data_IF_983610414059
#
_entry.id   IF_983610414059
#
_cell.length_a   1.000
_cell.length_b   1.000
_cell.length_c   1.000
_cell.angle_alpha   90.00
_cell.angle_beta   90.00
_cell.angle_gamma   90.00
#
_symmetry.space_group_name_H-M   'P 1'
#
loop_
_entity.id
_entity.type
_entity.pdbx_description
1 polymer ?
#
# COMPACT_ATOMS: atom_id res chain seq x y z
N UNK A 1 28.07 0.41 -11.25
CA UNK A 1 27.27 -0.21 -10.19
C UNK A 1 27.67 -1.37 -9.74
N UNK A 2 28.88 -1.73 -8.67
CA UNK A 2 28.77 -3.34 -7.88
C UNK A 2 27.55 -4.06 -7.68
N UNK A 3 27.46 -5.04 -8.38
CA UNK A 3 26.20 -5.54 -8.22
C UNK A 3 26.45 -6.51 -6.90
N UNK A 4 25.71 -5.20 -6.44
CA UNK A 4 24.99 -5.38 -4.83
C UNK A 4 23.74 -6.66 -4.80
N UNK A 5 24.40 -7.64 -3.88
CA UNK A 5 23.63 -8.76 -3.76
C UNK A 5 21.83 -8.31 -3.55
N UNK A 6 20.97 -8.71 -3.71
CA UNK A 6 19.79 -8.68 -3.62
C UNK A 6 19.19 -9.29 -2.51
N UNK A 7 18.67 -8.05 -1.64
CA UNK A 7 18.53 -8.99 -0.30
C UNK A 7 17.09 -9.55 -0.09
N UNK A 8 16.72 -9.95 0.84
CA UNK A 8 15.51 -11.12 0.95
C UNK A 8 14.84 -9.99 0.82
N UNK A 9 14.27 -8.97 0.98
CA UNK A 9 12.90 -8.47 1.04
C UNK A 9 13.00 -7.97 0.11
N UNK A 10 13.85 -7.93 -1.23
CA UNK A 10 14.34 -7.40 -2.72
C UNK A 10 13.20 -8.37 -3.81
N UNK A 11 14.14 -9.66 -2.87
CA UNK A 11 13.65 -10.97 -3.74
C UNK A 11 12.13 -11.33 -3.39
N UNK A 12 11.71 -10.76 -2.17
CA UNK A 12 10.04 -11.19 -1.92
C UNK A 12 9.24 -10.22 -2.75
N UNK A 13 9.14 -9.29 -2.64
CA UNK A 13 9.05 -8.29 -3.21
C UNK A 13 8.49 -8.46 -4.98
N UNK A 14 9.75 -8.66 -5.13
CA UNK A 14 9.70 -8.64 -6.92
C UNK A 14 8.77 -9.91 -7.08
N UNK A 15 8.93 -11.34 -6.18
CA UNK A 15 8.40 -12.64 -6.48
C UNK A 15 6.64 -12.52 -6.22
N UNK A 16 6.67 -11.40 -5.01
CA UNK A 16 4.66 -11.11 -5.03
C UNK A 16 4.61 -10.56 -6.27
N UNK A 17 5.06 -9.24 -6.49
CA UNK A 17 4.45 -8.66 -7.60
C UNK A 17 4.45 -9.30 -8.67
N UNK A 18 5.81 -10.14 -9.56
CA UNK A 18 5.04 -11.49 -10.15
C UNK A 18 4.27 -12.48 -10.27
N UNK A 19 4.08 -12.48 -9.09
CA UNK A 19 2.90 -13.44 -8.54
C UNK A 19 1.21 -13.05 -8.94
N UNK A 20 1.22 -11.78 -8.00
CA UNK A 20 -0.02 -11.21 -8.28
C UNK A 20 -0.47 -10.07 -9.63
N UNK A 21 0.15 -9.78 -10.17
CA UNK A 21 0.34 -9.20 -11.32
C UNK A 21 1.16 -9.58 -12.82
N UNK A 22 2.05 -10.56 -12.70
CA UNK A 22 2.31 -11.21 -13.80
C UNK A 22 4.22 -10.15 -14.16
N UNK A 23 4.51 -11.13 -14.86
CA UNK A 23 6.29 -10.69 -15.45
C UNK A 23 6.50 -9.42 -15.66
N UNK A 24 5.53 -9.10 -16.71
CA UNK A 24 5.66 -7.45 -17.46
C UNK A 24 5.13 -6.93 -16.40
N UNK A 25 4.66 -6.70 -15.66
CA UNK A 25 4.08 -5.50 -14.29
C UNK A 25 5.71 -5.28 -13.92
N UNK A 26 6.42 -6.55 -13.24
CA UNK A 26 7.78 -6.07 -12.98
C UNK A 26 8.53 -5.41 -13.76
N UNK A 27 8.74 -5.11 -14.98
CA UNK A 27 9.09 -4.53 -16.37
C UNK A 27 8.34 -3.07 -15.80
N UNK A 28 7.35 -2.89 -16.00
CA UNK A 28 6.73 -2.09 -16.23
C UNK A 28 7.06 -0.92 -14.78
N UNK A 29 7.50 -1.77 -13.47
CA UNK A 29 7.82 -0.97 -12.26
C UNK A 29 9.18 -0.87 -12.73
N UNK A 30 9.69 -1.28 -13.08
CA UNK A 30 11.25 -1.53 -13.07
C UNK A 30 11.93 0.09 -12.74
N UNK A 31 11.32 1.47 -13.86
CA UNK A 31 11.75 2.49 -13.79
C UNK A 31 12.01 3.25 -12.45
N UNK A 32 10.67 2.62 -11.79
CA UNK A 32 9.91 2.74 -10.71
C UNK A 32 10.50 2.67 -8.98
N UNK A 33 10.81 1.32 -9.59
CA UNK A 33 11.58 0.32 -8.13
C UNK A 33 13.40 0.78 -8.27
N UNK A 34 13.81 1.19 -9.68
CA UNK A 34 15.06 1.83 -9.62
C UNK A 34 15.61 3.01 -8.66
N UNK A 35 14.42 4.05 -8.67
CA UNK A 35 14.55 5.19 -8.43
C UNK A 35 14.46 4.94 -6.83
N UNK A 36 13.23 4.36 -6.41
CA UNK A 36 13.52 3.70 -4.78
C UNK A 36 14.74 3.44 -4.13
N UNK A 37 15.17 2.72 -5.06
CA UNK A 37 16.69 2.02 -4.73
C UNK A 37 18.33 2.80 -4.71
N UNK A 38 17.77 3.91 -6.18
CA UNK A 38 18.91 4.95 -6.35
C UNK A 38 18.66 5.94 -4.80
N UNK A 39 16.98 6.18 -4.15
CA UNK A 39 17.30 7.21 -3.37
C UNK A 39 18.07 6.17 -1.92
N UNK A 40 17.40 5.05 -1.87
CA UNK A 40 17.92 4.42 -0.49
C UNK A 40 19.59 4.69 -0.57
N UNK A 41 20.31 4.03 -2.00
CA UNK A 41 21.58 4.07 -1.99
C UNK A 41 22.17 5.50 -1.50
N UNK A 42 21.55 6.41 -1.77
CA UNK A 42 22.19 7.88 -1.98
C UNK A 42 21.84 8.19 -0.72
N UNK A 43 21.23 7.98 0.19
CA UNK A 43 20.83 7.85 1.53
C UNK A 43 20.09 9.54 1.26
N UNK A 44 19.33 9.70 0.44
CA UNK A 44 17.99 10.96 0.61
C UNK A 44 17.21 10.69 1.29
N UNK A 45 16.75 12.00 1.87
CA UNK A 45 15.86 12.29 3.30
C UNK A 45 14.59 11.33 2.57
N UNK A 46 14.18 10.56 3.87
CA UNK A 46 12.44 10.03 3.73
C UNK A 46 12.10 10.21 4.78
N UNK A 47 10.72 9.37 5.12
CA UNK A 47 9.79 9.80 6.37
C UNK A 47 10.18 8.59 7.33
N UNK A 48 9.61 8.17 8.22
CA UNK A 48 9.73 7.29 9.44
C UNK A 48 9.75 5.85 8.50
N UNK A 49 8.64 5.42 7.68
CA UNK A 49 8.21 4.49 6.96
C UNK A 49 8.94 4.10 5.66
N UNK A 50 10.17 4.92 5.45
CA UNK A 50 10.15 5.00 3.97
C UNK A 50 9.64 5.74 2.72
N UNK A 51 8.48 6.18 3.82
CA UNK A 51 7.76 7.72 2.74
C UNK A 51 9.15 8.56 1.88
N UNK A 52 8.85 8.51 0.85
CA UNK A 52 9.70 9.57 0.10
C UNK A 52 8.40 9.59 -1.50
N UNK A 53 9.05 10.37 -2.21
CA UNK A 53 8.27 10.64 -3.38
C UNK A 53 8.69 9.42 -4.03
N UNK A 54 9.16 9.19 -4.41
CA UNK A 54 9.73 7.79 -5.91
C UNK A 54 9.17 6.59 -5.08
N UNK A 55 9.30 6.20 -3.53
CA UNK A 55 8.53 5.28 -2.80
C UNK A 55 6.68 5.44 -3.19
N UNK A 56 6.44 7.23 -2.77
CA UNK A 56 4.75 7.20 -2.93
C UNK A 56 4.39 6.90 -4.36
N UNK A 57 5.73 7.37 -5.88
CA UNK A 57 4.93 7.15 -7.10
C UNK A 57 4.97 5.98 -7.10
N UNK A 58 5.77 4.76 -6.97
CA UNK A 58 5.24 3.22 -6.87
C UNK A 58 4.13 2.60 -6.24
N UNK A 59 4.31 2.96 -5.23
CA UNK A 59 2.98 2.58 -4.27
C UNK A 59 1.92 2.88 -5.22
N UNK A 60 1.57 4.48 -5.66
CA UNK A 60 0.26 4.71 -6.21
C UNK A 60 0.63 3.94 -7.90
N UNK A 61 1.21 3.48 -8.33
CA UNK A 61 1.42 2.72 -9.11
C UNK A 61 0.94 1.03 -9.34
N UNK A 62 1.39 0.76 -8.04
CA UNK A 62 0.82 -0.43 -7.53
C UNK A 62 -0.45 -0.53 -7.79
N UNK A 63 -1.03 0.26 -6.84
CA UNK A 63 -2.65 0.78 -6.61
C UNK A 63 -3.67 0.81 -7.62
N UNK A 64 -2.95 1.27 -9.14
CA UNK A 64 -3.57 1.46 -10.16
C UNK A 64 -3.68 0.15 -10.57
N UNK A 65 -2.45 -0.98 -10.35
CA UNK A 65 -2.54 -2.17 -10.85
C UNK A 65 -3.29 -3.45 -10.35
N UNK A 66 -3.81 -3.02 -8.90
CA UNK A 66 -4.86 -4.20 -7.92
C UNK A 66 -5.76 -3.35 -8.85
N UNK A 67 -6.30 -2.10 -9.00
CA UNK A 67 -7.49 -1.74 -9.92
C UNK A 67 -7.52 -2.49 -10.51
N UNK A 68 -6.89 -2.52 -11.67
CA UNK A 68 -6.72 -2.53 -13.13
C UNK A 68 -7.21 -4.42 -12.68
N UNK A 69 -6.56 -5.08 -11.91
CA UNK A 69 -7.18 -6.66 -11.58
C UNK A 69 -8.31 -6.85 -10.59
N UNK A 70 -8.90 -5.36 -10.25
CA UNK A 70 -10.09 -5.88 -9.47
C UNK A 70 -9.58 -6.04 -7.96
N UNK A 71 -8.51 -5.99 -7.51
CA UNK A 71 -8.13 -6.21 -6.09
C UNK A 71 -8.42 -5.24 -4.84
N UNK A 72 -9.16 -4.20 -5.62
CA UNK A 72 -9.36 -2.90 -4.54
C UNK A 72 -10.56 -2.51 -5.51
N UNK A 73 -11.22 -1.41 -4.73
CA UNK A 73 -12.21 -0.63 -5.36
C UNK A 73 -12.24 -0.08 -6.33
N UNK A 74 -12.74 0.67 -7.48
CA UNK A 74 -12.71 1.38 -7.87
C UNK A 74 -13.32 2.50 -7.63
N UNK A 75 -14.80 2.72 -6.47
CA UNK A 75 -15.07 3.72 -5.93
C UNK A 75 -14.31 4.45 -5.08
N UNK A 76 -14.84 5.54 -4.65
CA UNK A 76 -14.06 6.17 -4.02
C UNK A 76 -13.98 6.23 -2.43
N UNK A 77 -13.58 6.14 -1.35
CA UNK A 77 -13.60 5.85 -0.25
C UNK A 77 -15.16 7.03 0.25
N UNK A 78 -15.53 8.42 -0.06
CA UNK A 78 -15.96 9.49 -0.02
C UNK A 78 -17.25 8.44 -0.24
N UNK A 79 -17.72 7.80 -0.75
CA UNK A 79 -18.87 6.88 -1.91
C UNK A 79 -19.14 6.30 -0.07
N UNK A 80 -18.30 5.57 0.65
CA UNK A 80 -18.63 5.15 1.93
C UNK A 80 -18.93 5.71 3.12
N UNK A 81 -18.01 6.56 3.36
CA UNK A 81 -18.12 7.60 3.97
C UNK A 81 -18.91 8.92 4.19
N UNK A 82 -19.59 8.95 2.93
CA UNK A 82 -20.44 10.43 2.63
C UNK A 82 -19.55 11.52 3.46
N UNK A 83 -18.28 11.75 3.48
CA UNK A 83 -17.68 13.17 3.94
C UNK A 83 -16.71 13.20 2.56
N UNK A 84 -16.38 14.57 2.95
CA UNK A 84 -15.43 15.41 1.96
C UNK A 84 -14.83 16.73 2.87
N UNK A 85 -13.97 17.04 3.38
CA UNK A 85 -12.55 16.04 3.53
C UNK A 85 -12.89 14.67 4.84
N UNK A 86 -12.28 13.90 4.20
CA UNK A 86 -12.21 12.33 4.89
C UNK A 86 -10.98 12.54 6.45
N UNK A 87 -12.07 13.15 7.37
CA UNK A 87 -11.15 12.89 9.01
C UNK A 87 -10.78 11.76 9.36
N UNK A 88 -9.69 11.58 10.24
CA UNK A 88 -9.37 10.21 11.16
C UNK A 88 -10.07 9.75 11.69
N UNK A 89 -10.84 10.36 12.34
CA UNK A 89 -12.01 10.33 12.85
C UNK A 89 -12.90 9.50 12.36
N UNK A 90 -13.86 10.19 10.77
CA UNK A 90 -14.81 9.81 10.48
C UNK A 90 -14.15 8.10 9.96
N UNK A 91 -13.21 7.81 10.10
CA UNK A 91 -12.50 6.89 9.51
C UNK A 91 -12.29 6.07 10.24
N UNK A 92 -12.26 5.73 11.05
CA UNK A 92 -11.69 5.18 12.43
C UNK A 92 -13.75 4.30 12.64
N UNK A 93 -14.66 5.50 12.95
CA UNK A 93 -16.24 5.06 12.83
C UNK A 93 -16.58 4.21 11.87
N UNK A 94 -16.08 4.54 10.74
CA UNK A 94 -16.49 3.07 9.62
C UNK A 94 -15.85 2.08 9.77
N UNK A 95 -14.83 1.78 10.03
CA UNK A 95 -13.64 0.33 10.43
C UNK A 95 -14.65 -0.37 11.29
N UNK A 96 -14.75 0.18 12.54
CA UNK A 96 -15.74 -0.40 13.36
C UNK A 96 -17.73 -0.48 13.08
N UNK A 97 -17.74 0.23 11.92
CA UNK A 97 -19.65 -0.17 11.76
C UNK A 97 -19.34 -1.46 10.42
N UNK A 98 -18.17 -1.03 9.59
CA UNK A 98 -17.98 -1.54 8.19
C UNK A 98 -17.17 -2.25 8.44
N UNK A 99 -16.95 -2.92 9.19
CA UNK A 99 -15.07 -3.97 9.48
C UNK A 99 -16.18 -5.49 9.25
N UNK A 100 -17.55 -5.12 9.69
CA UNK A 100 -18.31 -6.74 9.83
C UNK A 100 -18.88 -7.23 8.03
N UNK A 101 -19.23 -5.97 7.29
CA UNK A 101 -19.80 -5.78 6.24
C UNK A 101 -18.65 -5.80 5.17
N UNK A 102 -17.41 -5.70 5.10
CA UNK A 102 -16.36 -5.53 4.48
C UNK A 102 -16.12 -4.80 3.11
N UNK A 103 -17.77 -3.91 3.36
CA UNK A 103 -18.37 -3.22 1.88
C UNK A 103 -17.76 -3.17 0.79
N UNK A 104 -16.11 -2.11 1.25
CA UNK A 104 -15.12 -1.85 0.09
C UNK A 104 -14.05 -3.03 -0.13
N UNK A 105 -13.78 -3.97 0.09
CA UNK A 105 -13.41 -5.20 -0.45
C UNK A 105 -14.29 -5.66 -1.74
N UNK A 106 -13.18 -6.25 -2.78
CA UNK A 106 -14.11 -6.79 -3.90
C UNK A 106 -14.07 -8.36 -3.73
N UNK A 107 -14.73 -9.18 -5.12
CA UNK A 107 -14.76 -10.06 -5.00
C UNK A 107 -14.01 -10.83 -5.66
N UNK A 108 -13.12 -9.98 -6.69
CA UNK A 108 -11.70 -10.41 -6.96
C UNK A 108 -10.52 -10.38 -6.19
N UNK A 109 -10.89 -9.73 -5.05
CA UNK A 109 -9.84 -9.74 -3.76
C UNK A 109 -10.02 -10.92 -2.76
N UNK A 110 -11.14 -11.28 -2.83
CA UNK A 110 -11.72 -12.57 -1.82
C UNK A 110 -11.48 -13.97 -2.49
N UNK A 111 -11.80 -13.75 -3.80
CA UNK A 111 -10.99 -15.16 -4.26
C UNK A 111 -9.68 -15.18 -4.56
N UNK A 112 -9.18 -13.92 -4.66
CA UNK A 112 -7.57 -14.49 -4.59
C UNK A 112 -7.01 -14.42 -3.22
N UNK A 113 -7.80 -13.94 -1.85
CA UNK A 113 -6.84 -13.92 -0.72
C UNK A 113 -7.72 -14.03 0.75
N UNK A 114 -8.57 -15.28 0.58
CA UNK A 114 -9.22 -15.76 1.36
C UNK A 114 -9.19 -15.38 2.81
N UNK A 115 -8.03 -16.20 3.19
CA UNK A 115 -7.59 -15.89 4.38
C UNK A 115 -7.41 -14.08 4.78
N UNK A 116 -6.96 -13.63 4.12
CA UNK A 116 -6.59 -12.33 4.25
C UNK A 116 -8.38 -11.71 4.56
N UNK A 117 -9.20 -11.61 3.48
CA UNK A 117 -10.24 -11.58 3.36
C UNK A 117 -11.05 -11.86 4.79
N UNK A 118 -11.01 -12.96 5.38
CA UNK A 118 -12.09 -13.19 6.48
C UNK A 118 -11.33 -12.62 7.98
N UNK A 119 -10.03 -12.24 7.54
CA UNK A 119 -9.52 -11.79 9.30
C UNK A 119 -9.03 -10.30 8.83
N UNK A 120 -9.45 -9.32 7.74
CA UNK A 120 -9.49 -8.44 7.15
C UNK A 120 -10.03 -7.25 8.71
N UNK A 121 -11.18 -7.63 9.64
CA UNK A 121 -11.83 -7.09 10.10
C UNK A 121 -10.68 -7.05 11.50
N UNK A 122 -10.00 -8.16 11.85
CA UNK A 122 -9.11 -7.97 12.85
C UNK A 122 -8.01 -7.50 12.98
N UNK A 123 -6.94 -7.76 11.65
CA UNK A 123 -6.14 -7.24 11.23
C UNK A 123 -6.13 -5.68 11.60
N UNK A 124 -7.49 -5.15 11.18
CA UNK A 124 -6.88 -3.53 10.41
C UNK A 124 -7.70 -2.76 11.69
N UNK A 125 -8.15 -3.18 12.71
CA UNK A 125 -9.20 -2.18 13.74
C UNK A 125 -7.64 -1.58 14.57
N UNK A 126 -6.67 -1.67 14.34
CA UNK A 126 -5.37 -1.21 15.68
C UNK A 126 -4.39 -0.25 14.55
N UNK A 127 -3.44 -0.78 13.39
CA UNK A 127 -2.59 -0.56 13.17
C UNK A 127 -3.17 0.57 12.24
N UNK A 128 -3.50 0.54 11.16
CA UNK A 128 -3.69 1.42 9.64
C UNK A 128 -4.13 2.92 10.12
N UNK A 129 -4.87 3.35 11.22
CA UNK A 129 -5.44 4.73 11.23
C UNK A 129 -4.56 5.48 11.88
N UNK A 130 -3.00 5.76 11.80
CA UNK A 130 -2.15 6.39 11.90
C UNK A 130 -0.54 5.54 11.50
N UNK A 131 -0.87 5.60 10.20
CA UNK A 131 0.28 4.62 8.85
C UNK A 131 1.61 5.89 9.03
N UNK A 132 1.00 6.69 9.50
CA UNK A 132 2.16 7.80 9.38
C UNK A 132 3.19 7.95 8.20
N UNK A 133 2.54 7.77 6.80
CA UNK A 133 3.28 8.07 5.69
C UNK A 133 2.62 9.57 5.72
N UNK A 134 3.62 10.55 4.97
CA UNK A 134 3.03 11.90 4.59
C UNK A 134 3.53 12.31 3.43
N UNK A 135 1.94 12.19 2.58
CA UNK A 135 1.41 12.77 1.03
C UNK A 135 1.91 13.86 0.79
N UNK A 136 1.88 14.42 1.90
CA UNK A 136 1.82 16.42 1.71
C UNK A 136 2.65 17.11 0.82
N UNK A 137 3.76 16.51 0.95
CA UNK A 137 4.95 16.95 -0.32
C UNK A 137 4.77 16.51 -1.41
N UNK A 138 4.29 15.57 -1.89
CA UNK A 138 3.63 14.48 -2.80
C UNK A 138 2.63 15.33 -3.72
N UNK A 139 1.53 15.27 -2.63
CA UNK A 139 0.61 16.20 -3.80
C UNK A 139 0.32 17.48 -3.36
N UNK A 140 1.66 18.21 -2.63
CA UNK A 140 1.70 19.51 -3.55
C UNK A 140 2.30 20.38 -4.54
N UNK A 141 3.48 18.63 -4.79
CA UNK A 141 4.29 19.41 -6.23
C UNK A 141 3.37 18.58 -7.12
N UNK A 142 2.72 17.65 -7.53
CA UNK A 142 1.93 17.12 -8.37
C UNK A 142 0.38 17.40 -8.74
N UNK A 143 0.69 18.72 -8.61
CA UNK A 143 -0.77 19.19 -8.93
C UNK A 143 -1.64 18.99 -9.04
N UNK A 144 -2.36 18.28 -8.04
CA UNK A 144 -4.10 17.86 -7.72
C UNK A 144 -4.94 17.08 -9.03
N UNK A 145 -3.94 16.59 -10.34
CA UNK A 145 -4.81 15.81 -11.52
C UNK A 145 -4.36 13.91 -10.86
N UNK A 146 -4.01 13.95 -9.60
CA UNK A 146 -4.60 12.71 -9.51
C UNK A 146 -5.75 12.83 -8.67
N UNK A 147 -6.47 11.11 -8.74
CA UNK A 147 -7.77 11.11 -8.72
C UNK A 147 -7.69 11.14 -7.22
N UNK A 148 -7.57 12.01 -6.38
CA UNK A 148 -8.10 12.10 -4.69
C UNK A 148 -9.60 11.26 -4.98
N UNK A 149 -10.42 11.03 -5.39
CA UNK A 149 -11.20 11.10 -4.92
C UNK A 149 -11.00 9.09 -5.08
N UNK A 150 -10.47 8.78 -6.04
CA UNK A 150 -9.83 7.05 -6.04
C UNK A 150 -8.99 6.78 -4.89
N UNK A 151 -8.56 7.92 -4.96
CA UNK A 151 -7.28 7.34 -3.75
C UNK A 151 -7.86 7.57 -1.89
N UNK A 152 -7.29 6.41 -1.49
CA UNK A 152 -7.89 6.37 0.27
C UNK A 152 -7.50 7.12 0.89
N UNK A 153 -7.62 9.16 1.06
CA UNK A 153 -6.88 9.80 2.30
C UNK A 153 -7.49 9.78 3.23
N UNK A 154 -6.61 10.35 4.26
CA UNK A 154 -7.66 11.05 5.75
C UNK A 154 -6.46 11.99 5.38
N UNK A 155 -7.18 13.56 6.33
CA UNK A 155 -6.84 14.51 6.83
C UNK A 155 -6.26 14.63 8.33
N UNK A 156 -5.16 15.05 9.10
CA UNK A 156 -4.90 14.87 10.16
C UNK A 156 -4.80 16.76 10.47
N UNK A 157 -4.26 17.21 11.36
CA UNK A 157 -4.29 18.76 11.80
C UNK A 157 -3.15 19.28 11.00
N UNK A 158 -2.25 18.11 10.80
CA UNK A 158 -0.58 18.67 9.82
C UNK A 158 -0.24 17.55 9.22
N UNK A 159 -0.82 16.56 8.66
CA UNK A 159 -0.93 15.64 7.79
C UNK A 159 -1.82 15.29 7.04
N UNK A 160 -1.28 14.93 5.97
CA UNK A 160 -2.39 13.95 5.00
C UNK A 160 -1.46 12.19 5.05
N UNK A 161 -2.47 11.23 5.49
CA UNK A 161 -2.15 10.30 4.93
C UNK A 161 -2.76 9.62 4.84
N UNK A 162 -2.43 8.15 4.07
CA UNK A 162 -2.80 7.52 3.09
C UNK A 162 -3.59 6.66 4.32
N UNK A 163 -4.78 5.75 3.09
CA UNK A 163 -5.32 4.40 4.30
C UNK A 163 -5.07 3.24 3.19
N UNK A 164 -5.18 2.37 3.96
CA UNK A 164 -4.94 1.06 2.48
C UNK A 164 -6.16 0.52 2.42
N UNK A 165 -6.03 -0.15 0.99
CA UNK A 165 -7.19 -0.49 0.59
C UNK A 165 -7.52 -2.13 1.52
N UNK A 166 -6.62 -2.98 1.20
CA UNK A 166 -6.64 -3.95 2.40
C UNK A 166 -5.16 -4.54 2.81
N UNK A 167 -5.26 -5.24 3.43
CA UNK A 167 -3.70 -5.87 3.72
C UNK A 167 -2.52 -6.62 2.88
N UNK A 168 -3.41 -6.68 1.37
CA UNK A 168 -2.29 -6.67 -0.04
C UNK A 168 -1.84 -5.19 0.08
N UNK A 169 -2.54 -3.98 0.08
CA UNK A 169 -1.77 -2.67 -0.17
C UNK A 169 -1.26 -2.86 0.88
N UNK A 170 -1.33 -3.17 2.13
CA UNK A 170 -0.23 -2.89 3.35
C UNK A 170 0.91 -3.17 3.49
N UNK A 171 1.20 -4.29 2.46
CA UNK A 171 2.04 -5.51 2.59
C UNK A 171 2.84 -4.83 1.95
N UNK A 172 2.49 -4.32 0.41
CA UNK A 172 3.39 -4.17 -0.80
C UNK A 172 4.01 -2.72 0.04
N UNK A 173 2.80 -1.91 0.67
CA UNK A 173 3.57 -0.62 1.07
C UNK A 173 4.61 -1.02 2.28
N UNK A 174 4.56 -1.56 3.15
CA UNK A 174 5.92 -2.42 4.01
C UNK A 174 6.81 -3.06 3.44
N UNK A 175 6.50 -3.41 2.44
CA UNK A 175 8.00 -4.35 1.55
C UNK A 175 8.56 -2.92 1.13
N UNK A 176 7.73 -1.73 0.50
CA UNK A 176 8.79 -0.70 0.05
C UNK A 176 9.54 -0.16 0.80
N UNK A 177 8.54 0.14 1.84
CA UNK A 177 9.56 0.79 3.08
C UNK A 177 10.43 0.30 3.35
N UNK A 178 10.57 -1.20 3.48
CA UNK A 178 11.40 -1.90 3.98
C UNK A 178 12.72 -1.94 3.21
N UNK A 179 12.66 -1.90 2.44
CA UNK A 179 13.31 -1.97 0.71
C UNK A 179 14.35 -0.80 1.10
N UNK A 180 13.17 0.26 1.39
CA UNK A 180 13.58 2.03 1.15
C UNK A 180 14.70 2.16 2.40
N UNK A 181 13.97 2.06 3.37
CA UNK A 181 14.59 2.28 4.44
C UNK A 181 16.06 0.42 4.96
N UNK A 182 16.28 0.20 3.78
CA UNK A 182 17.85 -0.53 3.47
C UNK A 182 17.69 -2.11 4.28
N UNK A 183 16.66 -2.27 5.07
CA UNK A 183 16.36 -3.54 6.40
C UNK A 183 16.18 -4.91 5.46
N UNK A 184 17.06 -5.88 6.05
CA UNK A 184 17.17 -6.99 5.92
C UNK A 184 16.28 -7.78 5.29
N UNK A 185 15.22 -7.64 6.52
CA UNK A 185 14.04 -8.98 6.42
C UNK A 185 12.74 -7.62 6.37
N UNK A 186 11.42 -8.52 5.71
CA UNK A 186 10.31 -7.87 6.12
C UNK A 186 10.01 -8.14 7.52
N UNK A 187 9.96 -7.49 8.34
CA UNK A 187 9.56 -7.57 10.08
C UNK A 187 8.62 -7.00 10.30
N UNK A 188 7.39 -7.97 9.57
CA UNK A 188 5.77 -7.53 9.40
C UNK A 188 5.14 -8.15 10.67
N UNK A 189 4.80 -7.80 11.63
CA UNK A 189 3.96 -8.36 12.64
C UNK A 189 2.50 -8.29 12.32
N UNK A 190 2.29 -7.54 11.51
CA UNK A 190 0.99 -7.19 10.34
C UNK A 190 1.03 -7.46 9.09
N UNK A 191 0.24 -8.40 8.50
CA UNK A 191 0.41 -8.89 6.57
C UNK A 191 0.63 -10.46 7.04
N UNK A 192 0.32 -11.23 8.71
CA UNK A 192 0.96 -12.74 8.43
C UNK A 192 -0.63 -13.32 7.21
N UNK A 193 -1.92 -12.72 7.29
CA UNK A 193 -2.70 -13.69 6.56
C UNK A 193 -2.60 -13.48 5.12
N UNK A 194 -1.83 -12.15 4.58
CA UNK A 194 -1.62 -12.12 3.67
C UNK A 194 -0.22 -13.17 2.87
N UNK A 195 0.61 -12.90 3.66
CA UNK A 195 1.71 -13.84 3.25
C UNK A 195 0.90 -15.72 3.34
N UNK A 196 0.13 -15.78 4.47
CA UNK A 196 -0.28 -17.15 3.98
C UNK A 196 -1.20 -17.32 2.28
N UNK A 197 -1.60 -16.30 2.30
CA UNK A 197 -2.08 -16.17 1.03
C UNK A 197 -1.17 -16.38 0.13
N UNK A 198 -0.14 -15.15 -0.06
CA UNK A 198 0.86 -15.27 -1.20
C UNK A 198 1.73 -16.66 -1.39
N UNK A 199 1.84 -17.22 -0.03
CA UNK A 199 2.18 -18.42 -0.44
C UNK A 199 1.63 -19.77 -1.37
N UNK A 200 0.18 -19.29 -1.23
CA UNK A 200 -0.92 -20.31 -2.00
C UNK A 200 -0.68 -20.11 -3.37
N UNK A 201 -0.59 -18.74 -3.51
CA UNK A 201 -0.74 -18.59 -4.72
C UNK A 201 0.19 -19.21 -5.57
N UNK A 202 -0.02 -20.21 -6.90
CA UNK A 202 0.63 -20.83 -7.93
C UNK A 202 1.69 -19.75 -8.91
#
# INVERSE_FOLDING_TARGET
MENKEKKNVEKIFEGYIEKIFGKDCLKDIEPLYNKVIENRDNNVKCGIYGDDLATIELILYLRHKMRENKLISSEPISNYLKAIPITIENFKKFLEKDGKDRSWLTEEYQECFPYSYELEPESHIIDYKEDGWNYSEYLNQNNQNYDYDIEWFCVGKNVVAHIYYNELDHYLTYLLGSIRLDKEKDSIQKGKNIKEDLEKID
#
